data_IF_551848934490
#
_entry.id   IF_551848934490
#
_cell.length_a   1.000
_cell.length_b   1.000
_cell.length_c   1.000
_cell.angle_alpha   90.00
_cell.angle_beta   90.00
_cell.angle_gamma   90.00
#
_symmetry.space_group_name_H-M   'P 1'
#
loop_
_entity.id
_entity.type
_entity.pdbx_description
1 polymer ?
#
# COMPACT_ATOMS: atom_id res chain seq x y z
N UNK A 1 -21.03 14.76 -4.12
CA UNK A 1 -20.91 15.91 -3.69
C UNK A 1 -19.53 15.95 -4.08
N UNK A 2 -18.87 16.29 -4.82
CA UNK A 2 -17.36 16.44 -5.26
C UNK A 2 -16.98 17.48 -3.73
N UNK A 3 -15.57 17.01 -3.20
CA UNK A 3 -14.13 17.50 -2.79
C UNK A 3 -13.22 17.88 -3.37
N UNK A 4 -12.80 19.07 -3.67
CA UNK A 4 -12.08 18.74 -4.26
C UNK A 4 -10.75 18.61 -3.45
N UNK A 5 -9.51 18.20 -3.62
CA UNK A 5 -8.60 18.14 -2.58
C UNK A 5 -7.57 19.19 -3.35
N UNK A 6 -7.57 20.11 -2.03
CA UNK A 6 -6.70 21.78 -2.73
C UNK A 6 -5.15 21.03 -2.06
N UNK A 7 -4.46 20.64 -3.14
CA UNK A 7 -3.23 21.21 -2.99
C UNK A 7 -2.59 22.12 -3.26
N UNK A 8 -1.51 22.75 -2.16
CA UNK A 8 -0.99 23.75 -1.54
C UNK A 8 0.85 23.50 -1.99
N UNK A 9 0.90 23.92 -3.72
CA UNK A 9 2.40 24.10 -3.37
C UNK A 9 3.46 24.76 -2.83
N UNK A 10 4.45 24.08 -2.56
CA UNK A 10 5.44 24.68 -1.46
C UNK A 10 5.54 26.17 -2.20
N UNK A 11 6.08 26.57 -3.13
CA UNK A 11 6.08 27.91 -3.64
C UNK A 11 5.03 28.93 -3.51
N UNK A 12 3.71 28.08 -3.49
CA UNK A 12 2.54 29.34 -3.05
C UNK A 12 1.74 30.19 -4.57
N UNK A 13 2.70 29.94 -5.44
CA UNK A 13 1.84 30.50 -7.43
C UNK A 13 1.21 29.90 -8.05
N UNK A 14 0.70 28.77 -8.06
CA UNK A 14 -0.16 27.90 -8.61
C UNK A 14 -1.03 27.12 -8.17
N UNK A 15 -2.27 27.12 -7.91
CA UNK A 15 -3.45 26.19 -7.35
C UNK A 15 -3.46 25.19 -8.79
N UNK A 16 -3.36 24.30 -8.27
CA UNK A 16 -3.58 23.12 -9.63
C UNK A 16 -4.75 22.22 -9.20
N UNK A 17 -5.81 23.18 -10.33
CA UNK A 17 -6.93 22.68 -9.85
C UNK A 17 -7.58 21.23 -10.60
N UNK A 18 -7.08 20.34 -9.86
CA UNK A 18 -7.38 19.00 -10.94
C UNK A 18 -8.71 18.59 -10.71
N UNK A 19 -8.89 18.92 -11.95
CA UNK A 19 -10.86 19.02 -12.02
C UNK A 19 -10.96 17.36 -12.52
N UNK A 20 -11.55 16.01 -11.35
CA UNK A 20 -11.62 14.97 -11.96
C UNK A 20 -13.03 14.87 -12.54
N UNK A 21 -13.36 14.98 -13.93
CA UNK A 21 -14.28 14.66 -14.51
C UNK A 21 -14.82 12.82 -14.49
N UNK A 22 -15.49 12.25 -13.78
CA UNK A 22 -16.13 11.30 -13.88
C UNK A 22 -16.44 10.68 -14.96
N UNK A 23 -15.94 10.65 -16.35
CA UNK A 23 -16.60 9.80 -17.55
C UNK A 23 -15.18 9.96 -18.61
N UNK A 24 -15.21 8.81 -18.85
CA UNK A 24 -14.52 8.27 -20.11
C UNK A 24 -12.79 7.95 -19.65
N UNK A 25 -12.41 7.06 -18.99
CA UNK A 25 -11.78 6.61 -18.59
C UNK A 25 -9.92 6.44 -19.45
N UNK A 26 -9.99 6.60 -20.65
CA UNK A 26 -9.17 6.60 -21.67
C UNK A 26 -8.74 8.16 -21.75
N UNK A 27 -8.77 9.39 -21.86
CA UNK A 27 -8.21 10.77 -22.20
C UNK A 27 -7.92 11.05 -21.14
N UNK A 28 -7.86 11.11 -20.04
CA UNK A 28 -7.76 11.96 -18.80
C UNK A 28 -5.91 11.38 -18.30
N UNK A 29 -5.93 10.18 -18.39
CA UNK A 29 -4.29 9.64 -18.24
C UNK A 29 -3.29 10.13 -18.96
N UNK A 30 -3.63 10.72 -20.60
CA UNK A 30 -2.74 10.78 -21.53
C UNK A 30 -2.56 12.45 -21.09
N UNK A 31 -3.30 13.22 -21.40
CA UNK A 31 -2.91 14.84 -20.74
C UNK A 31 -2.66 14.82 -19.75
N UNK A 32 -2.59 14.28 -18.89
CA UNK A 32 -1.59 14.63 -17.08
C UNK A 32 0.04 14.25 -17.51
N UNK A 33 -0.35 13.05 -18.33
CA UNK A 33 1.36 12.32 -19.06
C UNK A 33 2.08 13.75 -19.54
N UNK A 34 1.49 13.81 -20.37
CA UNK A 34 1.76 15.01 -21.72
C UNK A 34 2.11 16.36 -20.87
N UNK A 35 1.22 16.78 -20.25
CA UNK A 35 1.66 18.25 -19.27
C UNK A 35 3.22 18.17 -18.06
N UNK A 36 2.98 17.09 -17.40
CA UNK A 36 4.24 16.99 -16.73
C UNK A 36 5.25 16.18 -17.74
N UNK A 37 5.75 15.71 -18.33
CA UNK A 37 6.68 16.05 -19.54
C UNK A 37 6.57 16.92 -20.09
N UNK A 38 6.31 17.63 -20.84
CA UNK A 38 6.48 18.71 -21.35
C UNK A 38 6.83 20.43 -20.14
N UNK A 39 6.30 20.16 -18.93
CA UNK A 39 6.88 20.95 -18.05
C UNK A 39 8.01 21.30 -17.18
N UNK A 40 8.39 19.39 -16.49
CA UNK A 40 9.26 19.18 -15.58
C UNK A 40 10.08 18.59 -16.15
N UNK A 41 10.11 18.00 -17.10
CA UNK A 41 11.28 17.34 -17.66
C UNK A 41 11.43 16.03 -17.29
N UNK A 42 11.81 14.26 -17.76
CA UNK A 42 11.75 13.15 -17.52
C UNK A 42 11.98 12.79 -15.87
N UNK A 43 12.69 13.41 -15.08
CA UNK A 43 13.11 12.61 -13.79
C UNK A 43 11.48 12.54 -12.63
N UNK A 44 10.79 14.09 -12.77
CA UNK A 44 9.73 13.94 -12.25
C UNK A 44 8.08 12.81 -12.88
N UNK A 45 8.48 12.57 -14.10
CA UNK A 45 7.38 11.67 -15.21
C UNK A 45 7.35 10.66 -14.47
N UNK A 46 8.79 9.74 -13.79
CA UNK A 46 8.68 8.83 -13.09
C UNK A 46 7.82 8.08 -11.92
N UNK A 47 8.15 9.22 -11.39
CA UNK A 47 7.51 9.37 -9.40
C UNK A 47 6.26 9.99 -10.38
N UNK A 48 5.65 10.64 -10.87
CA UNK A 48 3.98 11.58 -11.47
C UNK A 48 3.71 9.97 -12.12
N UNK A 49 4.21 9.11 -13.04
CA UNK A 49 3.86 8.16 -13.20
C UNK A 49 3.64 6.57 -12.64
N UNK A 50 4.18 7.07 -11.38
CA UNK A 50 4.24 5.65 -10.25
C UNK A 50 2.52 6.28 -9.66
N UNK A 51 2.65 7.38 -9.13
CA UNK A 51 1.85 7.81 -8.65
C UNK A 51 0.26 7.95 -9.19
N UNK A 52 0.38 8.52 -10.15
CA UNK A 52 -0.95 7.93 -11.14
C UNK A 52 -1.59 6.90 -11.71
N UNK A 53 -0.21 6.09 -11.63
CA UNK A 53 -0.80 4.64 -12.14
C UNK A 53 -1.68 4.43 -10.45
N UNK A 54 -1.05 4.51 -9.29
CA UNK A 54 -1.90 4.14 -8.38
C UNK A 54 -3.31 4.89 -7.90
N UNK A 55 -3.35 5.81 -8.84
CA UNK A 55 -5.02 6.41 -8.59
C UNK A 55 -5.36 6.75 -9.86
N UNK A 56 -5.19 6.36 -10.86
CA UNK A 56 -5.95 6.09 -12.20
C UNK A 56 -5.98 4.67 -12.53
N UNK A 57 -4.99 4.03 -12.27
CA UNK A 57 -5.02 2.36 -12.45
C UNK A 57 -5.21 2.39 -11.08
N UNK A 58 -6.47 1.96 -10.56
CA UNK A 58 -6.76 0.88 -9.36
C UNK A 58 -6.99 -0.07 -9.84
N UNK A 59 -5.69 -0.73 -10.65
CA UNK A 59 -5.32 -2.05 -10.33
C UNK A 59 -5.10 -2.21 -9.35
N UNK A 60 -6.08 -2.94 -8.50
CA UNK A 60 -6.27 -4.11 -7.80
C UNK A 60 -6.69 -5.33 -8.35
N UNK A 61 -5.51 -5.30 -9.65
CA UNK A 61 -5.08 -6.66 -10.74
C UNK A 61 -4.68 -7.47 -9.82
N UNK A 62 -4.75 -7.69 -8.34
CA UNK A 62 -4.43 -8.65 -7.23
C UNK A 62 -2.93 -8.88 -7.63
N UNK A 63 -1.86 -8.03 -7.60
CA UNK A 63 -0.71 -8.63 -7.16
C UNK A 63 -0.10 -10.14 -6.30
N UNK A 64 -0.99 -10.81 -7.17
CA UNK A 64 -1.39 -13.02 -6.22
C UNK A 64 0.43 -12.62 -5.39
N UNK A 65 -0.37 -12.53 -4.44
CA UNK A 65 0.61 -13.01 -3.11
C UNK A 65 1.35 -14.05 -3.57
N UNK A 66 2.58 -14.22 -4.23
CA UNK A 66 3.42 -14.89 -4.02
C UNK A 66 2.82 -16.62 -3.06
N UNK A 67 3.05 -17.72 -3.36
CA UNK A 67 2.73 -19.39 -3.03
C UNK A 67 3.46 -19.08 -1.60
N UNK A 68 5.11 -18.77 -1.62
CA UNK A 68 5.91 -18.49 -1.11
C UNK A 68 7.07 -16.95 -1.04
N UNK A 69 7.33 -17.35 -0.28
CA UNK A 69 8.80 -16.03 -0.63
C UNK A 69 8.85 -14.85 0.24
N UNK A 70 9.74 -14.10 -0.04
CA UNK A 70 10.02 -12.38 0.66
C UNK A 70 9.09 -11.58 -0.34
N UNK A 71 8.03 -10.82 -0.13
CA UNK A 71 7.50 -9.94 -0.30
C UNK A 71 8.04 -8.50 0.29
N UNK A 72 8.25 -7.39 -0.85
CA UNK A 72 8.16 -6.06 -0.02
C UNK A 72 6.94 -5.35 -0.50
N UNK A 73 6.32 -4.37 0.33
CA UNK A 73 5.62 -3.26 0.12
C UNK A 73 5.96 -2.01 -0.19
N UNK A 74 7.18 -1.72 -0.29
CA UNK A 74 7.61 -0.40 0.01
C UNK A 74 7.90 0.82 0.95
N UNK A 75 7.77 -0.18 1.96
CA UNK A 75 7.89 0.95 3.64
C UNK A 75 9.64 0.91 4.11
N UNK A 76 9.58 1.99 4.02
CA UNK A 76 11.33 1.95 4.67
C UNK A 76 11.57 1.65 5.98
N UNK A 77 12.55 0.97 6.32
CA UNK A 77 12.90 0.31 7.20
C UNK A 77 12.41 -0.84 7.92
N UNK A 78 11.14 -1.25 7.08
CA UNK A 78 10.15 -2.46 7.48
C UNK A 78 11.17 -3.91 7.41
N UNK A 79 11.03 -4.90 7.47
CA UNK A 79 11.27 -6.42 7.44
C UNK A 79 10.76 -6.32 5.98
N UNK A 80 11.05 -7.49 5.25
CA UNK A 80 9.95 -8.17 3.95
C UNK A 80 9.00 -8.59 4.98
N UNK A 81 7.95 -9.08 4.29
CA UNK A 81 6.67 -10.00 4.83
C UNK A 81 6.95 -11.29 4.35
N UNK A 82 7.08 -12.56 4.89
CA UNK A 82 6.82 -13.87 4.02
C UNK A 82 5.24 -14.31 3.33
N UNK A 83 5.19 -14.64 2.32
CA UNK A 83 4.39 -14.96 1.39
C UNK A 83 3.19 -15.80 1.76
N UNK A 84 4.31 -16.75 2.12
CA UNK A 84 3.58 -18.24 2.15
C UNK A 84 2.85 -17.96 3.78
N UNK A 85 3.33 -17.10 4.49
CA UNK A 85 2.87 -16.85 5.81
C UNK A 85 1.44 -16.29 6.09
N UNK A 86 1.61 -14.72 5.29
CA UNK A 86 0.80 -14.20 5.40
C UNK A 86 -0.53 -14.65 4.00
N UNK A 87 -0.12 -15.23 3.11
CA UNK A 87 -1.40 -15.87 2.53
C UNK A 87 -1.96 -16.83 3.26
N UNK A 88 -1.98 -17.11 4.75
CA UNK A 88 -2.90 -17.81 5.64
C UNK A 88 -4.45 -16.86 5.95
N UNK A 89 -3.77 -15.20 6.03
CA UNK A 89 -4.93 -14.28 6.13
C UNK A 89 -5.35 -13.15 4.67
N UNK A 90 -4.95 -14.21 3.14
CA UNK A 90 -5.19 -13.31 1.89
C UNK A 90 -6.50 -14.13 1.63
N UNK A 91 -7.57 -13.67 1.56
CA UNK A 91 -8.82 -14.35 0.57
C UNK A 91 -8.60 -14.79 -0.90
N UNK A 92 -8.71 -16.15 -1.12
CA UNK A 92 -8.70 -16.94 -2.30
C UNK A 92 -7.12 -17.36 -2.21
N UNK A 93 -6.03 -17.20 -1.76
CA UNK A 93 -4.39 -17.65 -1.95
C UNK A 93 -4.62 -18.92 -1.19
N UNK A 94 -3.86 -19.85 -2.03
CA UNK A 94 -3.48 -21.20 -2.07
C UNK A 94 -3.73 -21.80 -0.41
N UNK A 95 -2.55 -21.06 0.27
CA UNK A 95 -2.70 -21.47 1.62
C UNK A 95 -3.89 -20.74 2.73
N UNK A 96 -4.47 -19.90 2.22
CA UNK A 96 -5.50 -19.84 2.93
C UNK A 96 -6.48 -20.33 4.05
N UNK A 97 -6.53 -19.96 5.56
CA UNK A 97 -6.27 -20.85 6.91
C UNK A 97 -7.66 -20.45 7.43
N UNK A 98 -9.22 -21.32 7.17
CA UNK A 98 -9.87 -21.17 7.95
C UNK A 98 -10.21 -20.48 9.19
N UNK A 99 -10.88 -19.87 9.74
CA UNK A 99 -11.17 -19.14 11.06
C UNK A 99 -9.92 -18.31 11.82
N UNK A 100 -9.25 -17.77 10.84
CA UNK A 100 -7.83 -16.61 10.76
C UNK A 100 -8.91 -15.19 10.56
N UNK A 101 -8.60 -14.05 11.43
CA UNK A 101 -8.63 -12.60 10.39
C UNK A 101 -8.17 -12.62 9.62
N UNK A 102 -8.72 -11.97 8.72
CA UNK A 102 -8.59 -11.93 7.05
C UNK A 102 -8.65 -10.46 6.60
N UNK A 103 -7.67 -9.99 5.69
CA UNK A 103 -7.25 -8.88 4.85
C UNK A 103 -8.66 -9.08 3.66
N UNK A 104 -9.20 -7.72 3.19
CA UNK A 104 -10.22 -7.78 2.28
C UNK A 104 -10.16 -8.37 1.52
N UNK A 105 -10.88 -8.82 0.64
CA UNK A 105 -10.95 -9.44 -0.54
C UNK A 105 -10.29 -8.30 -1.76
N UNK A 106 -9.02 -9.18 -2.70
CA UNK A 106 -8.70 -8.24 -3.24
C UNK A 106 -6.90 -7.64 -2.49
N UNK A 107 -7.50 -7.59 -1.09
CA UNK A 107 -5.98 -7.09 -0.65
C UNK A 107 -5.00 -8.13 -0.17
N UNK A 108 -3.99 -7.94 -0.39
CA UNK A 108 -2.76 -8.95 -0.05
C UNK A 108 -2.19 -8.62 1.63
N UNK A 109 -2.31 -7.13 2.09
CA UNK A 109 -1.95 -6.78 3.66
C UNK A 109 -0.62 -6.59 3.51
N UNK A 110 0.43 -6.45 2.53
CA UNK A 110 1.98 -6.80 3.04
C UNK A 110 2.44 -5.31 3.10
N UNK A 111 1.91 -3.97 2.40
CA UNK A 111 2.36 -2.96 2.55
C UNK A 111 2.13 -2.58 4.28
N UNK A 112 0.82 -2.82 4.25
CA UNK A 112 0.05 -2.99 6.11
C UNK A 112 0.23 -3.42 7.07
N UNK A 113 0.97 -4.45 6.87
CA UNK A 113 1.83 -5.31 7.49
C UNK A 113 3.28 -4.78 8.14
N UNK A 114 4.08 -4.09 6.74
CA UNK A 114 4.89 -3.08 6.89
C UNK A 114 4.81 -1.79 7.88
N UNK A 115 4.16 -1.12 7.40
CA UNK A 115 3.41 0.17 8.09
C UNK A 115 3.30 -0.45 9.42
N UNK A 116 2.64 -1.34 9.87
CA UNK A 116 2.33 -1.22 11.53
C UNK A 116 3.56 -1.78 12.31
N UNK A 117 4.50 -2.63 11.58
CA UNK A 117 5.62 -2.76 11.95
C UNK A 117 6.65 -1.53 12.36
N UNK A 118 6.71 -0.89 11.65
CA UNK A 118 7.27 0.07 11.74
C UNK A 118 6.94 0.94 12.57
N UNK A 119 5.79 1.20 12.78
CA UNK A 119 5.12 2.17 13.82
C UNK A 119 4.63 1.50 15.06
N UNK A 120 4.44 0.38 14.73
CA UNK A 120 3.66 -0.46 15.85
C UNK A 120 4.38 -0.74 17.68
N UNK A 121 4.26 -0.63 18.17
CA UNK A 121 4.25 -0.94 19.99
C UNK A 121 4.75 -2.85 20.16
N UNK A 122 6.05 -3.25 20.85
CA UNK A 122 5.68 -4.49 21.18
C UNK A 122 5.21 -4.83 21.83
N UNK A 123 3.91 -5.71 21.65
CA UNK A 123 3.36 -6.68 22.72
C UNK A 123 3.67 -7.66 23.28
N UNK A 124 4.81 -8.38 23.22
CA UNK A 124 6.07 -9.04 23.73
C UNK A 124 6.89 -8.68 24.14
N UNK A 125 6.93 -8.40 25.39
CA UNK A 125 8.36 -7.54 26.35
C UNK A 125 9.89 -8.28 25.91
N UNK A 126 9.78 -9.34 26.22
CA UNK A 126 10.93 -10.58 25.58
C UNK A 126 12.26 -10.25 24.74
N UNK A 127 11.33 -10.60 23.34
CA UNK A 127 11.82 -10.06 22.15
C UNK A 127 11.58 -9.46 21.04
N UNK A 128 10.48 -8.69 21.17
CA UNK A 128 9.86 -7.77 20.14
C UNK A 128 9.20 -8.14 19.00
N UNK A 129 9.43 -9.74 18.78
CA UNK A 129 8.95 -10.46 17.41
C UNK A 129 7.12 -10.32 17.51
N UNK A 130 6.42 -9.76 18.53
CA UNK A 130 5.38 -9.25 18.13
C UNK A 130 4.68 -8.46 18.36
N UNK A 131 4.28 -7.39 17.18
CA UNK A 131 3.72 -5.72 17.41
C UNK A 131 2.23 -5.52 17.19
N UNK A 132 1.88 -4.74 17.85
CA UNK A 132 0.86 -3.94 17.18
C UNK A 132 1.25 -2.83 16.40
N UNK A 133 0.71 -2.33 15.75
CA UNK A 133 0.49 -1.16 14.96
C UNK A 133 -0.42 -0.66 14.33
N UNK A 134 -0.44 0.73 13.44
CA UNK A 134 -1.80 1.28 13.36
C UNK A 134 -1.42 1.50 11.23
N UNK A 135 -2.18 0.93 9.94
CA UNK A 135 -1.93 0.91 8.87
C UNK A 135 -2.15 2.23 8.46
N UNK A 136 -1.67 3.38 7.63
CA UNK A 136 -2.58 4.28 7.05
C UNK A 136 -3.22 4.44 7.10
N UNK A 137 -4.43 3.24 6.38
CA UNK A 137 -5.72 3.20 6.14
C UNK A 137 -6.70 3.20 7.42
N UNK A 138 -5.69 3.32 8.61
CA UNK A 138 -6.43 3.49 10.04
C UNK A 138 -6.58 2.05 10.61
N UNK A 139 -6.43 0.99 10.41
CA UNK A 139 -6.69 -0.68 10.72
C UNK A 139 -5.59 -0.66 11.56
N UNK A 140 -6.14 -1.49 12.85
CA UNK A 140 -5.43 -2.12 13.68
C UNK A 140 -4.59 -3.48 13.14
N UNK A 141 -3.48 -3.49 13.03
CA UNK A 141 -2.54 -4.99 12.84
C UNK A 141 -1.29 -5.12 13.44
N UNK A 142 -1.98 -6.93 13.48
CA UNK A 142 -1.09 -7.17 14.17
C UNK A 142 -0.29 -8.07 13.49
N UNK A 143 1.46 -7.90 13.90
CA UNK A 143 2.26 -8.38 12.96
C UNK A 143 3.27 -9.21 13.81
N UNK A 144 3.98 -10.27 13.04
CA UNK A 144 4.30 -11.38 14.00
C UNK A 144 5.67 -11.62 12.72
N UNK A 145 7.28 -11.40 13.95
CA UNK A 145 7.98 -11.99 13.11
C UNK A 145 8.88 -13.24 13.13
N UNK A 146 9.00 -13.73 12.38
CA UNK A 146 10.13 -15.00 12.80
C UNK A 146 11.47 -15.40 12.95
N UNK A 147 11.79 -16.24 13.04
CA UNK A 147 13.40 -16.20 13.46
C UNK A 147 14.43 -15.83 12.36
N UNK A 148 13.91 -15.97 11.05
CA UNK A 148 14.67 -15.30 10.08
C UNK A 148 14.30 -13.52 9.32
N UNK A 149 13.49 -12.88 11.18
CA UNK A 149 13.22 -11.42 10.49
C UNK A 149 12.48 -10.93 9.68
N UNK A 150 11.92 -12.05 9.03
CA UNK A 150 10.46 -11.81 8.39
C UNK A 150 9.21 -11.47 8.70
N UNK A 151 8.28 -11.18 8.53
CA UNK A 151 6.96 -10.51 8.99
C UNK A 151 5.89 -10.74 8.58
N UNK A 152 4.68 -11.15 9.32
CA UNK A 152 3.38 -11.76 8.62
C UNK A 152 2.63 -10.68 9.30
N UNK A 153 1.37 -10.28 8.92
CA UNK A 153 0.42 -9.51 9.53
C UNK A 153 -0.94 -9.84 8.97
N UNK A 154 -2.02 -9.91 10.22
CA UNK A 154 -3.53 -9.42 9.86
C UNK A 154 -4.07 -8.12 10.75
N UNK A 155 -5.07 -8.08 10.34
CA UNK A 155 -6.22 -7.09 10.95
C UNK A 155 -6.61 -7.65 12.12
N UNK A 156 -6.39 -6.76 13.35
CA UNK A 156 -7.24 -6.92 14.80
C UNK A 156 -8.49 -6.17 14.67
N UNK A 157 -9.56 -6.26 15.48
CA UNK A 157 -10.73 -5.27 15.74
C UNK A 157 -10.33 -4.52 17.16
#
# INVERSE_FOLDING_TARGET
MNNPYRYVDPDGEFAVTLTILVGYEGYVAASALAAGIAYYGAPIAADTGKWLRSVLWNENTGDKLPNQGNVDGGVEGAPPVDAGKQGKHVPGHNNEAKGKSKWNVGETGVRETQEAWVNGKATNKKDGSVRTGQSSDGRNIKVHQDRKGRIHGYPID
#
